data_IF_159734614574
#
_entry.id   IF_159734614574
#
_cell.length_a   1.000
_cell.length_b   1.000
_cell.length_c   1.000
_cell.angle_alpha   90.00
_cell.angle_beta   90.00
_cell.angle_gamma   90.00
#
_symmetry.space_group_name_H-M   'P 1'
#
loop_
_entity.id
_entity.type
_entity.pdbx_description
1 polymer ?
#
# COMPACT_ATOMS: atom_id res chain seq x y z
N UNK A 1 26.46 31.01 6.41
CA UNK A 1 25.09 30.63 5.60
C UNK A 1 25.16 29.37 4.78
N UNK A 2 24.26 28.71 5.36
CA UNK A 2 24.00 26.89 5.30
C UNK A 2 23.63 26.81 3.70
N UNK A 3 24.13 26.15 2.97
CA UNK A 3 23.54 26.05 1.53
C UNK A 3 22.34 25.42 1.93
N UNK A 4 21.23 25.55 1.46
CA UNK A 4 20.17 24.70 1.45
C UNK A 4 20.26 23.33 0.45
N UNK A 5 20.59 22.36 0.75
CA UNK A 5 20.19 21.48 -0.41
C UNK A 5 19.14 20.93 -0.68
N UNK A 6 18.70 21.43 -2.23
CA UNK A 6 17.95 21.03 -2.67
C UNK A 6 17.50 19.33 -2.91
N UNK A 7 16.58 18.60 -1.97
CA UNK A 7 16.81 16.86 -2.76
C UNK A 7 15.30 16.78 -3.07
N UNK A 8 15.65 16.28 -4.34
CA UNK A 8 14.28 16.22 -4.89
C UNK A 8 14.33 14.21 -5.68
N UNK A 9 13.43 13.51 -4.57
CA UNK A 9 13.51 11.74 -5.11
C UNK A 9 12.50 11.83 -5.52
N UNK A 10 12.03 11.39 -6.63
CA UNK A 10 10.83 10.13 -7.34
C UNK A 10 10.86 9.24 -6.49
N UNK A 11 9.30 8.71 -6.08
CA UNK A 11 8.66 7.94 -5.63
C UNK A 11 7.52 6.83 -6.22
N UNK A 12 7.89 5.87 -6.92
CA UNK A 12 6.47 4.79 -6.90
C UNK A 12 5.96 4.29 -5.74
N UNK A 13 4.83 3.97 -5.52
CA UNK A 13 4.41 3.16 -3.93
C UNK A 13 3.27 2.28 -4.83
N UNK A 14 3.25 0.94 -4.81
CA UNK A 14 2.98 -0.23 -5.54
C UNK A 14 2.61 -0.76 -4.31
N UNK A 15 1.24 -0.95 -4.22
CA UNK A 15 0.34 -1.90 -3.15
C UNK A 15 -0.29 -2.75 -3.62
N UNK A 16 -0.12 -4.08 -2.69
CA UNK A 16 -0.58 -5.50 -2.78
C UNK A 16 -1.86 -5.43 -1.93
N UNK A 17 -3.01 -4.99 -2.09
CA UNK A 17 -3.86 -4.53 -1.72
C UNK A 17 -4.34 -6.19 -0.51
N UNK A 18 -4.50 -6.96 -1.61
CA UNK A 18 -4.71 -8.26 -0.49
C UNK A 18 -3.89 -9.03 0.14
N UNK A 19 -2.63 -8.85 0.36
CA UNK A 19 -1.17 -8.83 1.40
C UNK A 19 -1.63 -7.82 2.51
N UNK A 20 -1.90 -6.76 2.04
CA UNK A 20 -1.73 -5.69 3.19
C UNK A 20 -3.32 -5.89 4.12
N UNK A 21 -4.51 -6.11 3.61
CA UNK A 21 -5.49 -6.46 4.23
C UNK A 21 -5.39 -7.42 4.96
N UNK A 22 -4.56 -8.54 4.43
CA UNK A 22 -4.51 -10.34 5.28
C UNK A 22 -3.67 -9.71 6.45
N UNK A 23 -2.87 -9.16 6.74
CA UNK A 23 -1.91 -8.96 7.14
C UNK A 23 -2.35 -7.93 8.34
N UNK A 24 -2.80 -7.17 8.44
CA UNK A 24 -4.20 -5.98 9.31
C UNK A 24 -5.08 -7.17 10.00
N UNK A 25 -5.40 -7.85 9.20
CA UNK A 25 -6.97 -8.72 9.57
C UNK A 25 -6.04 -9.03 10.85
N UNK A 26 -5.33 -10.29 10.26
CA UNK A 26 -4.10 -11.36 11.53
C UNK A 26 -3.92 -10.40 12.55
N UNK A 27 -3.40 -9.25 12.00
CA UNK A 27 -2.53 -8.28 13.64
C UNK A 27 -3.74 -7.71 14.49
N UNK A 28 -4.87 -7.09 13.95
CA UNK A 28 -6.16 -7.30 14.18
C UNK A 28 -6.85 -7.64 15.25
N UNK A 29 -7.46 -9.38 14.38
CA UNK A 29 -8.22 -9.57 15.23
C UNK A 29 -10.02 -9.40 14.33
N UNK A 30 -9.61 -8.69 13.65
CA UNK A 30 -10.67 -7.72 12.34
C UNK A 30 -11.42 -7.66 11.35
N UNK A 31 -11.88 -8.11 10.41
CA UNK A 31 -11.91 -8.59 8.69
C UNK A 31 -12.31 -7.14 8.39
N UNK A 32 -13.08 -6.34 9.41
CA UNK A 32 -13.59 -4.87 9.44
C UNK A 32 -12.19 -3.34 9.12
N UNK A 33 -11.11 -3.99 9.54
CA UNK A 33 -10.09 -3.17 9.67
C UNK A 33 -9.45 -2.58 7.95
N UNK A 34 -9.04 -1.72 7.78
CA UNK A 34 -8.27 -1.17 6.56
C UNK A 34 -7.91 0.02 6.68
N UNK A 35 -6.40 -0.31 5.79
CA UNK A 35 -5.13 0.76 5.53
C UNK A 35 -5.80 2.51 5.46
N UNK A 36 -5.42 2.62 5.99
CA UNK A 36 -5.72 4.68 6.10
C UNK A 36 -4.50 5.24 4.96
N UNK A 37 -4.76 5.19 4.17
CA UNK A 37 -4.33 5.67 3.06
C UNK A 37 -3.67 7.22 2.99
N UNK A 38 -4.69 7.52 3.62
CA UNK A 38 -4.42 9.01 3.73
C UNK A 38 -3.48 9.74 5.03
N UNK A 39 -3.12 8.71 5.60
CA UNK A 39 -1.82 8.67 6.78
C UNK A 39 -0.54 7.98 6.55
N UNK A 40 -0.99 6.55 5.53
CA UNK A 40 0.24 5.52 5.40
C UNK A 40 1.07 7.07 4.10
N UNK A 41 0.43 6.93 2.93
CA UNK A 41 1.27 8.05 2.07
C UNK A 41 1.69 8.87 2.18
N UNK A 42 1.21 9.75 2.85
CA UNK A 42 2.40 11.49 3.39
C UNK A 42 3.80 10.42 4.41
N UNK A 43 3.11 10.06 4.91
CA UNK A 43 4.28 9.28 6.10
C UNK A 43 5.29 8.37 5.56
N UNK A 44 4.94 7.76 4.19
CA UNK A 44 6.11 6.77 3.40
C UNK A 44 7.02 7.83 2.09
N UNK A 45 6.50 8.94 1.68
CA UNK A 45 6.74 10.18 1.39
C UNK A 45 7.93 10.86 1.83
N UNK A 46 7.65 11.04 2.83
CA UNK A 46 7.83 12.33 3.75
C UNK A 46 7.92 13.16 3.23
N UNK A 47 9.62 13.91 2.61
CA UNK A 47 9.56 15.04 1.93
C UNK A 47 9.44 15.03 0.45
N UNK A 48 9.35 13.88 -0.17
CA UNK A 48 10.25 13.19 -1.41
C UNK A 48 8.22 12.97 -2.74
N UNK A 49 9.18 13.45 -3.76
CA UNK A 49 7.64 13.69 -4.88
C UNK A 49 6.85 12.48 -5.01
N UNK A 50 5.76 12.30 -5.01
CA UNK A 50 4.89 10.62 -5.61
C UNK A 50 5.08 10.85 -6.88
N UNK A 51 5.21 9.72 -7.70
CA UNK A 51 5.23 9.52 -9.18
C UNK A 51 4.30 8.66 -9.85
N UNK A 52 4.29 7.90 -8.70
CA UNK A 52 2.75 6.85 -9.20
C UNK A 52 2.13 6.29 -7.59
N UNK A 53 0.92 5.59 -7.89
CA UNK A 53 0.49 5.03 -6.58
C UNK A 53 -0.46 4.36 -7.19
N UNK A 54 0.32 2.53 -7.06
CA UNK A 54 -1.07 1.85 -8.01
C UNK A 54 -1.20 0.90 -6.62
N UNK A 55 -2.50 0.41 -6.62
CA UNK A 55 -3.25 -0.29 -6.00
C UNK A 55 -3.58 -2.11 -6.73
N UNK A 56 -3.12 -2.69 -6.29
CA UNK A 56 -3.41 -4.09 -7.12
C UNK A 56 -4.32 -4.81 -6.05
N UNK A 57 -5.32 -5.35 -6.78
CA UNK A 57 -6.30 -6.14 -5.90
C UNK A 57 -7.20 -7.47 -6.54
N UNK A 58 -7.11 -8.51 -6.11
CA UNK A 58 -7.61 -9.51 -6.64
C UNK A 58 -9.20 -9.38 -6.69
N UNK A 59 -9.73 -9.59 -7.85
CA UNK A 59 -11.57 -9.90 -7.87
C UNK A 59 -11.43 -8.65 -8.80
N UNK A 60 -13.13 -8.52 -9.19
CA UNK A 60 -13.79 -7.68 -9.98
C UNK A 60 -14.70 -7.12 -8.86
N UNK A 61 -15.03 -7.09 -7.80
CA UNK A 61 -15.77 -6.08 -7.06
C UNK A 61 -14.61 -5.34 -6.28
N UNK A 62 -14.08 -3.63 -6.55
CA UNK A 62 -13.07 -3.23 -6.42
C UNK A 62 -14.37 -2.38 -5.89
N UNK A 63 -14.07 -1.59 -4.56
CA UNK A 63 -14.66 -0.27 -4.02
C UNK A 63 -14.25 0.81 -5.34
N UNK A 64 -15.70 1.42 -5.56
CA UNK A 64 -15.75 2.86 -6.31
C UNK A 64 -14.77 3.74 -5.48
N UNK A 65 -15.23 3.47 -4.30
CA UNK A 65 -14.91 4.89 -3.37
C UNK A 65 -13.08 5.15 -2.99
N UNK A 66 -13.29 3.73 -2.78
CA UNK A 66 -11.59 3.50 -2.41
C UNK A 66 -10.95 4.21 -3.86
N UNK A 67 -11.28 3.53 -5.03
CA UNK A 67 -10.10 3.96 -6.16
C UNK A 67 -10.42 5.40 -6.36
N UNK A 68 -11.72 5.77 -6.31
CA UNK A 68 -12.26 7.67 -6.17
C UNK A 68 -11.27 8.20 -5.31
N UNK A 69 -10.95 7.57 -4.39
CA UNK A 69 -10.23 8.70 -2.91
C UNK A 69 -8.74 8.25 -3.54
N UNK A 70 -8.09 7.22 -4.36
CA UNK A 70 -7.24 7.30 -4.47
C UNK A 70 -6.69 8.14 -5.57
N UNK A 71 -7.91 8.11 -6.82
CA UNK A 71 -7.34 9.06 -7.96
C UNK A 71 -7.44 10.76 -7.58
N UNK A 72 -8.73 11.32 -6.62
CA UNK A 72 -8.67 12.02 -6.49
C UNK A 72 -7.85 12.97 -5.38
N UNK A 73 -6.74 12.33 -4.67
CA UNK A 73 -5.78 12.39 -3.24
C UNK A 73 -4.65 12.40 -4.15
N UNK A 74 -4.63 11.18 -4.81
CA UNK A 74 -3.20 10.70 -5.23
C UNK A 74 -2.54 10.80 -6.37
N UNK A 75 -3.63 10.84 -7.41
CA UNK A 75 -3.58 10.60 -9.02
C UNK A 75 -3.34 9.19 -8.96
N UNK A 76 -4.01 8.07 -7.83
CA UNK A 76 -3.58 6.45 -7.57
C UNK A 76 -4.22 5.93 -8.91
N UNK A 77 -3.88 4.44 -8.88
CA UNK A 77 -4.49 3.41 -9.95
C UNK A 77 -5.27 2.41 -9.51
N UNK A 78 -6.57 2.14 -8.98
CA UNK A 78 -6.47 0.63 -8.81
C UNK A 78 -6.78 -0.56 -9.78
N UNK A 79 -6.17 -1.24 -9.83
CA UNK A 79 -5.37 -2.54 -10.74
C UNK A 79 -6.44 -3.85 -10.65
N UNK A 80 -7.34 -4.13 -10.99
CA UNK A 80 -8.01 -5.60 -10.92
C UNK A 80 -6.92 -6.59 -11.08
N UNK A 81 -6.47 -7.81 -10.70
CA UNK A 81 -6.09 -8.78 -10.54
C UNK A 81 -6.76 -10.08 -10.63
N UNK A 82 -6.86 -11.03 -11.90
CA UNK A 82 -7.30 -12.02 -11.86
C UNK A 82 -7.06 -13.33 -10.46
N UNK A 83 -5.78 -13.56 -10.21
CA UNK A 83 -5.39 -14.47 -9.43
C UNK A 83 -4.87 -13.79 -8.04
N UNK A 84 -3.76 -13.16 -8.51
CA UNK A 84 -2.09 -12.39 -7.30
C UNK A 84 -2.27 -11.13 -7.60
N UNK A 85 -1.16 -10.20 -7.16
CA UNK A 85 -1.13 -9.32 -7.27
C UNK A 85 0.72 -9.03 -8.17
N UNK A 86 1.31 -10.06 -7.61
CA UNK A 86 2.44 -10.40 -7.45
C UNK A 86 3.12 -10.17 -9.07
N UNK A 87 2.43 -10.96 -10.02
CA UNK A 87 2.72 -10.56 -11.33
C UNK A 87 2.48 -9.33 -11.98
N UNK A 88 1.24 -8.48 -11.81
CA UNK A 88 1.03 -7.94 -12.47
C UNK A 88 2.19 -6.32 -11.53
N UNK A 89 2.12 -6.86 -10.22
CA UNK A 89 2.94 -5.68 -9.29
C UNK A 89 4.01 -5.82 -10.07
N UNK A 90 5.07 -6.84 -10.51
CA UNK A 90 6.30 -7.18 -10.47
C UNK A 90 6.68 -6.27 -11.97
N UNK A 91 5.49 -6.72 -12.85
CA UNK A 91 5.44 -5.97 -13.59
C UNK A 91 5.78 -4.15 -14.28
N UNK A 92 4.72 -4.34 -13.36
CA UNK A 92 4.82 -2.47 -13.20
C UNK A 92 5.87 -1.82 -12.55
N UNK A 93 6.66 -2.31 -11.13
CA UNK A 93 7.60 -2.40 -11.17
C UNK A 93 8.98 -2.09 -11.64
N UNK A 94 9.35 -3.33 -12.55
CA UNK A 94 9.93 -3.17 -13.36
C UNK A 94 10.07 -2.01 -14.81
N UNK A 95 8.62 -1.62 -15.31
CA UNK A 95 8.15 -0.74 -15.59
C UNK A 95 8.49 0.70 -15.17
N UNK A 96 8.77 0.81 -14.35
CA UNK A 96 8.95 2.28 -13.59
C UNK A 96 10.24 2.55 -12.68
N UNK A 97 11.09 1.44 -12.69
CA UNK A 97 12.33 1.57 -12.24
C UNK A 97 12.73 2.36 -13.22
N UNK A 98 13.20 2.45 -14.75
CA UNK A 98 13.76 3.55 -15.16
C UNK A 98 13.28 5.20 -14.92
N UNK A 99 12.21 5.27 -14.17
CA UNK A 99 11.39 6.72 -14.14
C UNK A 99 11.64 7.21 -12.75
N UNK A 100 11.92 6.57 -11.70
CA UNK A 100 11.69 6.72 -10.30
C UNK A 100 13.37 6.57 -9.49
N UNK A 101 13.16 7.13 -8.78
CA UNK A 101 14.59 6.81 -7.38
C UNK A 101 14.91 6.13 -6.56
N UNK A 102 12.71 5.70 -6.35
CA UNK A 102 12.76 4.74 -5.08
C UNK A 102 10.90 3.73 -5.44
N UNK A 103 11.53 3.08 -5.18
CA UNK A 103 9.88 2.02 -5.30
C UNK A 103 9.51 1.14 -4.08
N UNK A 104 8.41 1.30 -3.29
CA UNK A 104 8.07 1.30 -2.17
C UNK A 104 7.17 0.22 -2.19
N UNK A 105 7.22 -1.07 -2.24
CA UNK A 105 6.30 -1.88 -2.25
C UNK A 105 5.80 -1.97 -1.02
N UNK A 106 4.38 -2.19 -0.93
CA UNK A 106 3.76 -2.28 0.38
C UNK A 106 3.26 -4.13 0.04
N UNK A 107 4.12 -4.62 0.56
CA UNK A 107 4.13 -6.45 0.82
C UNK A 107 4.41 -6.93 1.85
N UNK A 108 4.26 -7.91 2.35
CA UNK A 108 5.04 -8.71 3.28
C UNK A 108 6.17 -10.11 2.76
N UNK A 109 5.08 -10.07 1.46
CA UNK A 109 5.22 -10.93 0.79
C UNK A 109 7.04 -11.67 0.28
N UNK A 110 7.35 -12.90 0.84
CA UNK A 110 8.34 -13.33 0.38
C UNK A 110 8.98 -13.96 -1.33
N UNK A 111 7.63 -13.87 -1.87
CA UNK A 111 7.99 -13.97 -3.42
C UNK A 111 8.27 -12.53 -3.91
N UNK A 112 8.45 -11.23 -3.79
CA UNK A 112 8.84 -10.23 -4.01
C UNK A 112 10.45 -10.26 -3.89
N UNK A 113 11.12 -11.31 -3.08
CA UNK A 113 12.55 -10.89 -2.62
C UNK A 113 13.64 -10.53 -4.09
N UNK A 114 13.07 -11.69 -5.37
CA UNK A 114 14.17 -11.51 -6.50
C UNK A 114 13.73 -9.89 -7.13
N UNK A 115 12.68 -9.87 -6.84
CA UNK A 115 12.25 -8.64 -7.62
C UNK A 115 12.91 -7.06 -6.75
N UNK A 116 12.83 -7.36 -5.52
CA UNK A 116 13.54 -6.26 -4.73
C UNK A 116 15.24 -6.39 -5.82
N UNK A 117 16.04 -7.62 -5.62
CA UNK A 117 17.39 -8.04 -6.11
C UNK A 117 16.99 -6.94 -7.25
N UNK A 118 16.45 -7.36 -8.20
CA UNK A 118 16.53 -7.26 -9.64
C UNK A 118 16.20 -5.41 -9.93
N UNK A 119 15.31 -4.68 -8.91
CA UNK A 119 15.15 -3.44 -8.93
C UNK A 119 16.33 -2.97 -8.64
N UNK A 120 17.20 -3.35 -7.43
CA UNK A 120 18.35 -2.75 -6.99
C UNK A 120 19.52 -3.09 -7.69
N UNK A 121 19.20 -3.83 -8.93
CA UNK A 121 20.70 -4.11 -9.51
C UNK A 121 20.08 -2.48 -11.02
N UNK A 122 19.26 -2.71 -11.17
CA UNK A 122 18.48 -1.30 -11.72
C UNK A 122 18.88 -0.22 -11.81
N UNK A 123 19.57 0.17 -10.25
CA UNK A 123 20.06 1.23 -9.88
C UNK A 123 18.94 2.01 -9.14
N UNK A 124 17.34 1.25 -8.99
CA UNK A 124 16.30 1.72 -8.21
C UNK A 124 16.25 1.61 -6.35
N UNK A 125 16.57 2.67 -5.71
CA UNK A 125 16.36 2.39 -3.95
C UNK A 125 15.07 1.61 -3.95
N UNK A 126 15.03 0.05 -3.16
CA UNK A 126 13.43 -0.71 -2.72
C UNK A 126 13.56 -0.66 -1.33
N UNK A 127 12.38 0.56 -1.07
CA UNK A 127 11.75 0.05 0.12
C UNK A 127 10.43 -0.73 0.61
N UNK A 128 10.29 -1.74 1.94
CA UNK A 128 9.20 -2.72 1.92
C UNK A 128 8.38 -1.66 2.75
N UNK A 129 6.98 -1.53 2.85
CA UNK A 129 5.96 -1.27 4.11
C UNK A 129 5.06 -2.04 3.98
N UNK A 130 5.07 -2.89 5.58
CA UNK A 130 4.13 -3.89 5.81
C UNK A 130 3.96 -4.27 7.11
N UNK A 131 3.43 -5.07 7.22
CA UNK A 131 3.32 -5.33 9.24
C UNK A 131 4.07 -6.52 9.33
N UNK A 132 5.37 -6.02 10.35
CA UNK A 132 6.47 -6.58 10.45
C UNK A 132 5.71 -7.86 11.14
N UNK A 133 5.41 -8.12 11.91
CA UNK A 133 4.57 -10.05 12.25
C UNK A 133 4.62 -10.67 11.35
N UNK A 134 3.80 -10.45 10.08
CA UNK A 134 3.52 -11.15 9.09
C UNK A 134 4.72 -10.87 7.57
N UNK A 135 5.86 -10.14 7.61
CA UNK A 135 6.59 -10.39 6.88
C UNK A 135 7.68 -11.09 6.78
N UNK A 136 8.21 -11.75 5.65
CA UNK A 136 9.48 -12.77 5.92
C UNK A 136 10.04 -11.64 5.88
N UNK A 137 11.19 -12.30 6.68
CA UNK A 137 12.73 -11.57 7.30
C UNK A 137 13.51 -11.53 5.71
N UNK A 138 13.73 -12.34 5.10
CA UNK A 138 14.45 -12.51 3.62
C UNK A 138 14.15 -11.46 3.11
N UNK A 139 12.80 -10.89 2.93
CA UNK A 139 12.47 -9.67 2.12
C UNK A 139 12.57 -8.35 2.66
N UNK A 140 12.77 -7.83 4.43
CA UNK A 140 13.60 -6.97 4.97
C UNK A 140 15.05 -6.73 4.58
N UNK A 141 15.63 -8.01 4.68
CA UNK A 141 17.55 -8.05 4.55
C UNK A 141 17.74 -7.87 3.34
N UNK A 142 16.71 -8.06 2.57
CA UNK A 142 16.79 -7.65 0.79
C UNK A 142 16.46 -6.33 0.58
N UNK A 143 15.84 -5.46 1.21
CA UNK A 143 15.48 -3.86 0.96
C UNK A 143 16.12 -2.88 1.70
N UNK A 144 16.45 -2.12 1.10
CA UNK A 144 16.89 -1.05 1.72
C UNK A 144 16.64 0.06 2.73
N UNK A 145 15.20 -0.22 2.91
CA UNK A 145 14.83 0.21 3.91
C UNK A 145 13.24 -0.37 4.33
N UNK A 146 13.08 -0.88 5.43
CA UNK A 146 11.86 -0.87 5.83
C UNK A 146 10.90 0.03 7.46
N UNK A 147 9.62 -0.27 6.52
CA UNK A 147 8.07 0.53 6.97
C UNK A 147 7.54 0.39 7.74
N UNK A 148 7.23 0.04 8.75
CA UNK A 148 6.22 -1.09 9.70
C UNK A 148 5.21 0.12 9.31
N UNK A 149 4.16 -0.77 9.41
CA UNK A 149 3.05 -0.60 9.06
C UNK A 149 2.16 -0.95 11.02
N UNK A 150 1.78 -0.02 11.25
CA UNK A 150 1.40 -0.30 12.90
C UNK A 150 0.00 0.19 12.78
N UNK A 151 -0.50 -0.22 14.56
CA UNK A 151 -2.14 0.03 14.59
C UNK A 151 -2.97 1.25 14.30
N UNK A 152 -1.65 2.25 14.20
CA UNK A 152 -1.98 4.18 14.09
C UNK A 152 -1.95 4.37 12.64
N UNK A 153 -1.81 3.11 11.58
CA UNK A 153 -1.89 3.43 10.38
C UNK A 153 -3.10 2.87 9.65
N UNK A 154 -3.86 2.28 10.19
CA UNK A 154 -5.64 1.52 9.96
C UNK A 154 -6.63 2.04 10.93
N UNK A 155 -8.15 2.14 10.07
CA UNK A 155 -9.15 2.07 10.96
C UNK A 155 -9.91 0.97 11.01
N UNK A 156 -10.76 0.43 12.13
CA UNK A 156 -12.21 -0.15 11.98
C UNK A 156 -13.01 0.13 11.51
N UNK A 157 -13.49 -0.18 10.47
CA UNK A 157 -14.87 0.30 9.88
C UNK A 157 -15.93 -0.34 11.12
N UNK A 158 -16.71 0.48 11.57
CA UNK A 158 -17.77 0.60 12.67
C UNK A 158 -19.21 0.15 11.90
N UNK A 159 -19.67 -0.61 11.80
CA UNK A 159 -20.79 -1.13 11.26
C UNK A 159 -22.02 -0.19 12.23
N UNK A 160 -22.58 0.63 10.80
CA UNK A 160 -23.70 1.82 11.15
C UNK A 160 -24.34 0.35 12.08
N UNK A 161 -25.41 0.27 13.52
CA UNK A 161 -26.23 0.22 13.92
C UNK A 161 -27.63 0.45 13.12
N UNK A 162 -27.85 -0.12 12.16
CA UNK A 162 -29.67 0.60 11.77
C UNK A 162 -30.69 0.80 12.95
N UNK A 163 -30.84 1.37 13.05
CA UNK A 163 -31.59 2.16 14.05
C UNK A 163 -32.99 1.50 13.93
N UNK A 164 -33.55 0.70 14.42
CA UNK A 164 -34.91 0.47 14.35
C UNK A 164 -35.76 0.95 14.32
N UNK A 165 -36.42 1.70 13.51
CA UNK A 165 -37.64 2.46 13.52
C UNK A 165 -38.63 2.03 13.97
N UNK A 166 -38.67 1.72 15.17
CA UNK A 166 -40.34 1.29 15.80
C UNK A 166 -41.17 2.05 15.55
N UNK A 167 -41.79 1.93 14.07
CA UNK A 167 -43.55 2.42 13.84
C UNK A 167 -44.20 1.64 15.21
N UNK A 168 -45.14 2.40 15.85
CA UNK A 168 -45.96 2.26 16.64
C UNK A 168 -47.07 2.27 15.61
N UNK A 169 -47.96 1.16 15.39
CA UNK A 169 -49.46 1.16 15.25
C UNK A 169 -49.98 1.72 16.64
N UNK A 170 -50.37 2.85 16.24
CA UNK A 170 -51.75 3.27 16.65
C UNK A 170 -53.34 2.96 16.09
N UNK A 171 -53.88 2.44 16.84
CA UNK A 171 -55.05 1.95 16.72
C UNK A 171 -56.23 2.76 16.58
#
# INVERSE_FOLDING_TARGET
MEKEIWVNQSVAILCDGNNIERSIHELSGNTSTMINFDKIIPKLLSSRGLNRLIYFREGKNISSKLAERLYNKYYGSVVPCHKSADIPLSIKATQLAPKVDTIIIMSGDSDYVDLVSHLKSEGVRVEIAAVKETTARVLIEEADYFHPITKEDWFAYSSHKKAKEHYHDEK
#
